data_IF_798095612228
#
_entry.id   IF_798095612228
#
_cell.length_a   1.000
_cell.length_b   1.000
_cell.length_c   1.000
_cell.angle_alpha   90.00
_cell.angle_beta   90.00
_cell.angle_gamma   90.00
#
_symmetry.space_group_name_H-M   'P 1'
#
loop_
_entity.id
_entity.type
_entity.pdbx_description
1 polymer ?
#
# COMPACT_ATOMS: atom_id res chain seq x y z
N UNK A 1 -0.42 -7.76 -2.83
CA UNK A 1 -0.57 -7.35 -1.51
C UNK A 1 -1.91 -7.83 -1.34
N UNK A 2 -2.00 -8.12 -0.33
CA UNK A 2 -3.41 -9.19 0.43
C UNK A 2 -4.42 -9.45 -0.54
N UNK A 3 -4.05 -10.60 -1.09
CA UNK A 3 -4.83 -11.06 -2.17
C UNK A 3 -6.31 -11.58 -1.79
N UNK A 4 -6.22 -12.10 -0.44
CA UNK A 4 -7.48 -12.76 0.48
C UNK A 4 -8.60 -11.80 0.88
N UNK A 5 -8.13 -10.34 0.73
CA UNK A 5 -9.71 -9.48 0.69
C UNK A 5 -9.44 -8.79 -1.09
N UNK A 6 -9.47 -9.47 -1.94
CA UNK A 6 -9.32 -8.58 -3.40
C UNK A 6 -10.71 -7.86 -3.26
N UNK A 7 -11.53 -8.57 -2.99
CA UNK A 7 -13.22 -8.04 -3.18
C UNK A 7 -13.56 -7.00 -2.56
N UNK A 8 -12.95 -6.82 -0.77
CA UNK A 8 -13.27 -5.70 -0.03
C UNK A 8 -12.75 -4.43 -0.76
N UNK A 9 -10.73 -4.69 -1.20
CA UNK A 9 -10.32 -3.89 -1.53
C UNK A 9 -10.80 -3.22 -3.17
N UNK A 10 -11.31 -4.14 -3.70
CA UNK A 10 -12.05 -3.37 -5.02
C UNK A 10 -13.30 -2.71 -4.35
N UNK A 11 -14.09 -2.93 -3.74
CA UNK A 11 -15.30 -2.21 -3.10
C UNK A 11 -14.85 -0.57 -2.20
N UNK A 12 -13.73 -0.89 -1.57
CA UNK A 12 -13.39 -0.06 -1.04
C UNK A 12 -12.81 1.38 -1.96
N UNK A 13 -12.19 0.83 -2.54
CA UNK A 13 -11.79 1.76 -3.92
C UNK A 13 -12.68 2.60 -4.52
N UNK A 14 -13.51 1.99 -4.86
CA UNK A 14 -15.13 2.65 -5.33
C UNK A 14 -15.17 3.86 -4.42
N UNK A 15 -15.82 3.50 -3.28
CA UNK A 15 -16.30 3.95 -2.14
C UNK A 15 -15.77 5.34 -1.19
N UNK A 16 -14.41 4.50 -1.45
CA UNK A 16 -13.99 5.48 -0.54
C UNK A 16 -12.48 6.15 -1.41
N UNK A 17 -12.35 7.53 -1.61
CA UNK A 17 -11.48 8.14 -2.24
C UNK A 17 -9.58 8.25 -1.43
N UNK A 18 -9.90 8.58 0.09
CA UNK A 18 -9.04 8.09 1.02
C UNK A 18 -8.02 6.49 0.51
N UNK A 19 -8.94 5.64 1.12
CA UNK A 19 -8.50 4.15 0.62
C UNK A 19 -7.92 4.16 -0.86
N UNK A 20 -8.24 4.65 -1.83
CA UNK A 20 -8.21 4.49 -3.35
C UNK A 20 -6.43 5.20 -3.51
N UNK A 21 -6.09 6.40 -2.39
CA UNK A 21 -5.50 7.32 -2.58
C UNK A 21 -3.71 6.08 -1.78
N UNK A 22 -4.20 5.66 -0.57
CA UNK A 22 -3.23 5.05 0.15
C UNK A 22 -2.54 3.74 -0.83
N UNK A 23 -3.62 3.32 -1.25
CA UNK A 23 -3.00 2.07 -2.34
C UNK A 23 -2.10 2.52 -3.46
N UNK A 24 -2.56 3.42 -4.27
CA UNK A 24 -1.72 3.94 -5.28
C UNK A 24 -0.35 4.26 -4.52
N UNK A 25 -0.46 5.41 -4.19
CA UNK A 25 0.84 5.18 -2.94
C UNK A 25 1.39 4.47 -2.73
N UNK A 26 0.90 3.56 -2.27
CA UNK A 26 1.76 1.99 -2.29
C UNK A 26 2.25 1.38 -2.94
N UNK A 27 1.62 1.90 -4.30
CA UNK A 27 1.77 0.79 -5.55
C UNK A 27 3.16 1.41 -5.85
N UNK A 28 2.94 2.78 -5.59
CA UNK A 28 4.29 3.89 -6.15
C UNK A 28 5.28 3.29 -5.41
N UNK A 29 5.11 3.27 -3.98
CA UNK A 29 6.43 3.33 -3.21
C UNK A 29 7.41 1.84 -3.55
N UNK A 30 6.78 1.19 -3.80
CA UNK A 30 7.21 -0.27 -4.30
C UNK A 30 7.47 -0.53 -5.36
N UNK A 31 7.58 0.50 -6.55
CA UNK A 31 7.46 0.15 -7.78
C UNK A 31 9.66 1.05 -7.22
N UNK A 32 9.15 2.07 -6.83
CA UNK A 32 10.58 2.67 -6.87
C UNK A 32 11.06 2.05 -5.66
N UNK A 33 11.04 0.97 -4.57
CA UNK A 33 11.68 0.48 -4.20
C UNK A 33 12.28 -0.72 -4.67
N UNK A 34 11.67 -1.08 -5.80
CA UNK A 34 11.89 -2.33 -6.70
C UNK A 34 12.91 -1.94 -7.49
N UNK A 35 13.02 -0.69 -8.01
CA UNK A 35 14.00 0.23 -8.86
C UNK A 35 15.38 0.50 -8.47
N UNK A 36 15.23 0.61 -6.89
CA UNK A 36 16.52 0.88 -6.06
C UNK A 36 16.90 -0.07 -5.96
N UNK A 37 16.69 -1.27 -5.38
CA UNK A 37 16.97 -2.72 -5.31
C UNK A 37 17.69 -3.27 -6.25
N UNK A 38 17.17 -2.98 -7.76
CA UNK A 38 17.92 -3.37 -8.87
C UNK A 38 18.57 -2.67 -9.39
N UNK A 39 18.88 -1.50 -8.62
CA UNK A 39 20.13 -0.51 -9.11
C UNK A 39 19.68 0.24 -10.54
N UNK A 40 18.50 0.18 -10.89
CA UNK A 40 17.91 1.38 -11.78
C UNK A 40 18.13 2.63 -11.70
N UNK A 41 17.44 2.56 -10.20
CA UNK A 41 17.65 4.08 -9.88
C UNK A 41 18.79 4.27 -8.34
N UNK A 42 19.93 5.47 -8.48
CA UNK A 42 20.77 5.19 -7.63
C UNK A 42 19.70 5.67 -6.17
N UNK A 43 19.84 4.90 -5.12
CA UNK A 43 19.16 5.23 -4.10
C UNK A 43 20.51 4.87 -2.88
N UNK A 44 20.49 5.68 -1.54
CA UNK A 44 21.04 5.15 -0.65
C UNK A 44 20.66 4.16 0.68
N UNK A 45 20.88 2.96 1.21
CA UNK A 45 20.63 2.67 2.21
C UNK A 45 19.40 3.20 2.86
N UNK A 46 20.05 4.22 3.34
CA UNK A 46 18.92 5.12 4.19
C UNK A 46 17.41 5.39 3.49
N UNK A 47 17.40 6.25 2.36
CA UNK A 47 16.27 6.32 1.57
C UNK A 47 15.59 5.34 1.03
N UNK A 48 16.29 4.12 0.89
CA UNK A 48 15.80 2.46 0.67
C UNK A 48 14.82 2.27 2.15
N UNK A 49 15.44 2.59 2.94
CA UNK A 49 14.96 2.26 4.70
C UNK A 49 13.64 3.31 4.28
N UNK A 50 13.58 4.44 4.15
CA UNK A 50 12.39 5.49 4.83
C UNK A 50 11.23 4.77 3.29
N UNK A 51 11.74 4.24 2.09
CA UNK A 51 10.78 3.94 1.74
C UNK A 51 9.76 2.58 2.05
N UNK A 52 10.62 1.91 2.41
CA UNK A 52 10.48 0.45 3.11
C UNK A 52 9.51 0.62 4.29
N UNK A 53 9.90 1.61 5.25
CA UNK A 53 8.76 1.99 6.30
C UNK A 53 7.34 2.73 5.74
N UNK A 54 7.69 3.93 4.99
CA UNK A 54 6.42 4.15 4.48
C UNK A 54 5.40 3.59 3.90
N UNK A 55 5.92 2.95 2.65
CA UNK A 55 5.04 1.41 2.21
C UNK A 55 4.39 0.80 3.23
N UNK A 56 5.71 0.22 4.78
CA UNK A 56 4.97 -0.98 5.60
C UNK A 56 3.74 0.22 6.35
N UNK A 57 3.77 1.16 6.16
CA UNK A 57 2.89 1.93 7.35
C UNK A 57 1.39 2.44 5.91
N UNK A 58 1.52 2.53 5.18
CA UNK A 58 0.73 2.69 4.24
C UNK A 58 -0.25 1.05 4.05
N UNK A 59 0.36 0.28 4.24
CA UNK A 59 0.07 -1.43 4.29
C UNK A 59 -1.06 -1.65 5.30
N UNK A 60 -0.30 -1.05 6.37
CA UNK A 60 -0.95 -1.20 7.99
C UNK A 60 -2.33 -0.48 7.89
N UNK A 61 -2.35 0.76 7.02
CA UNK A 61 -3.58 1.98 7.38
C UNK A 61 -4.40 1.04 6.50
N UNK A 62 -4.15 0.37 5.16
CA UNK A 62 -5.14 -0.26 4.60
C UNK A 62 -5.81 -1.72 5.06
N UNK A 63 -4.69 -2.17 5.50
CA UNK A 63 -5.42 -3.35 6.44
C UNK A 63 -6.41 -3.33 7.62
N UNK A 64 -6.07 -1.85 7.93
CA UNK A 64 -7.10 -1.46 9.04
C UNK A 64 -8.35 -0.85 8.62
N UNK A 65 -8.64 -0.37 7.21
CA UNK A 65 -9.85 -0.03 6.51
C UNK A 65 -10.74 -1.17 5.77
N UNK A 66 -9.93 -2.12 5.64
CA UNK A 66 -10.19 -3.23 5.20
C UNK A 66 -11.21 -4.26 5.98
N UNK A 67 -10.37 -4.46 7.57
CA UNK A 67 -11.07 -4.87 8.80
C UNK A 67 -12.27 -3.89 8.87
N UNK A 68 -12.00 -3.09 9.13
CA UNK A 68 -13.13 -2.15 9.61
C UNK A 68 -14.71 -2.01 8.85
N UNK A 69 -14.24 -1.83 7.33
CA UNK A 69 -14.85 -2.60 6.26
C UNK A 69 -15.80 -3.84 6.45
N UNK A 70 -14.82 -4.80 6.62
CA UNK A 70 -15.46 -6.32 7.18
C UNK A 70 -16.38 -6.16 8.06
N UNK A 71 -16.07 -5.66 9.28
CA UNK A 71 -17.05 -5.41 10.53
C UNK A 71 -18.03 -4.58 10.01
N UNK A 72 -18.44 -3.75 9.09
CA UNK A 72 -19.21 -2.88 8.97
C UNK A 72 -20.21 -3.56 8.30
N UNK A 73 -19.78 -4.43 7.46
CA UNK A 73 -20.79 -5.53 6.25
C UNK A 73 -20.97 -7.21 6.61
N UNK A 74 -20.44 -7.37 7.92
CA UNK A 74 -20.76 -8.68 8.78
C UNK A 74 -22.04 -8.89 9.48
#
# INVERSE_FOLDING_TARGET
>A
MLHEYRDEIHELKKENAHFARIFEKHNELDNKIEHGDNGDTPMTDIELETLKKEKLLLKDEAYKMIMDYKKSKA
#
